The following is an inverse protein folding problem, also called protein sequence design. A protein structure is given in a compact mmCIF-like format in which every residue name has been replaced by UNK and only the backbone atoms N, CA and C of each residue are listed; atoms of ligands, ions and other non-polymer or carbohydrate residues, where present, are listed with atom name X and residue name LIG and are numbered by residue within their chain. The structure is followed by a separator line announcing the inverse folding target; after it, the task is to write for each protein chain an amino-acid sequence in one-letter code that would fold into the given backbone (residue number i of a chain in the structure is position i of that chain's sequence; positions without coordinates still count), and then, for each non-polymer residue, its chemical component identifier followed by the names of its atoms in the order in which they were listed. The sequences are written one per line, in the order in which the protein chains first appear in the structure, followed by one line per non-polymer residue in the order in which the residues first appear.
data_IF_434705212935
#
_entry.id   IF_434705212935
#
_cell.length_a   1.000
_cell.length_b   1.000
_cell.length_c   1.000
_cell.angle_alpha   90.00
_cell.angle_beta   90.00
_cell.angle_gamma   90.00
#
_symmetry.space_group_name_H-M   'P 1'
#
loop_
_entity.id
_entity.type
_entity.pdbx_description
1 polymer ?
#
# COMPACT_ATOMS: atom_id res chain seq x y z
N UNK A 1 -18.77 15.89 -12.19
CA UNK A 1 -18.99 14.14 -12.14
C UNK A 1 -17.72 13.63 -13.04
N UNK A 2 -17.01 13.61 -13.82
CA UNK A 2 -15.98 13.16 -14.47
C UNK A 2 -14.82 12.99 -13.11
N UNK A 3 -14.21 14.27 -12.56
CA UNK A 3 -13.48 14.21 -11.62
C UNK A 3 -13.76 13.53 -10.14
N UNK A 4 -14.87 13.07 -9.90
CA UNK A 4 -15.12 12.00 -8.83
C UNK A 4 -14.98 10.19 -9.26
N UNK A 5 -14.69 10.00 -10.81
CA UNK A 5 -14.61 8.79 -11.12
C UNK A 5 -12.87 8.54 -10.63
N UNK A 6 -12.26 9.36 -11.73
CA UNK A 6 -10.90 9.00 -11.35
C UNK A 6 -10.15 9.44 -10.18
N UNK A 7 -10.80 10.28 -9.09
CA UNK A 7 -10.78 10.08 -7.81
C UNK A 7 -10.74 8.99 -6.87
N UNK A 8 -11.59 8.44 -6.94
CA UNK A 8 -12.07 6.99 -6.59
C UNK A 8 -11.66 5.82 -7.03
N UNK A 9 -11.36 5.79 -8.46
CA UNK A 9 -10.36 4.97 -8.67
C UNK A 9 -9.06 4.60 -8.44
N UNK A 10 -8.31 6.17 -7.96
CA UNK A 10 -6.91 6.44 -7.64
C UNK A 10 -6.97 5.47 -6.06
N UNK A 11 -7.94 6.46 -5.32
CA UNK A 11 -8.37 5.72 -3.51
C UNK A 11 -8.72 4.55 -3.63
N UNK A 12 -9.55 4.10 -4.19
CA UNK A 12 -9.55 2.35 -4.53
C UNK A 12 -8.28 1.84 -4.42
N UNK A 13 -7.55 2.21 -5.24
CA UNK A 13 -6.05 1.10 -5.72
C UNK A 13 -5.48 1.22 -4.58
N UNK A 14 -5.14 2.46 -3.96
CA UNK A 14 -4.73 2.48 -2.77
C UNK A 14 -4.91 2.06 -1.61
N UNK A 15 -6.11 2.06 -1.54
CA UNK A 15 -7.00 1.41 0.05
C UNK A 15 -6.68 -0.56 -0.16
N UNK A 16 -6.31 -0.57 -1.49
CA UNK A 16 -6.39 -2.11 -2.45
C UNK A 16 -5.20 -2.63 -1.45
N UNK A 17 -4.42 -1.99 -1.80
CA UNK A 17 -2.50 -1.98 -1.61
C UNK A 17 -3.07 -1.90 0.41
N UNK A 18 -3.34 -1.15 0.96
CA UNK A 18 -3.69 -1.44 2.42
C UNK A 18 -4.24 -2.22 2.94
N UNK A 19 -5.51 -3.21 2.48
CA UNK A 19 -5.88 -4.28 2.72
C UNK A 19 -5.22 -5.23 2.35
N UNK A 20 -4.87 -5.74 1.31
CA UNK A 20 -4.01 -6.32 1.21
C UNK A 20 -3.01 -6.53 1.81
N UNK A 21 -2.09 -5.33 2.20
CA UNK A 21 -0.93 -6.04 3.61
C UNK A 21 -1.37 -6.13 5.11
N UNK A 22 -2.93 -5.75 5.27
CA UNK A 22 -3.84 -6.75 6.09
C UNK A 22 -3.86 -7.97 6.12
N UNK A 23 -3.96 -9.12 4.64
CA UNK A 23 -4.84 -9.93 5.10
C UNK A 23 -3.50 -10.67 4.56
N UNK A 24 -2.06 -9.68 4.31
CA UNK A 24 -0.72 -10.41 4.76
C UNK A 24 -0.72 -11.27 6.14
N UNK A 25 -0.77 -10.17 6.94
CA UNK A 25 -0.77 -10.10 8.24
C UNK A 25 -2.08 -11.10 9.57
N UNK A 26 -3.10 -12.09 8.81
CA UNK A 26 -4.16 -13.14 8.85
C UNK A 26 -3.41 -14.28 8.70
N UNK A 27 -1.96 -14.60 7.87
CA UNK A 27 -1.03 -16.10 7.76
C UNK A 27 -0.10 -15.77 8.96
N UNK A 28 -0.65 -17.11 9.77
CA UNK A 28 -0.22 -16.99 11.37
C UNK A 28 1.81 -16.53 10.72
N UNK A 29 1.79 -18.05 9.63
CA UNK A 29 3.39 -17.52 9.37
C UNK A 29 4.15 -15.94 9.12
N UNK A 30 3.30 -15.33 8.28
CA UNK A 30 3.68 -13.66 7.89
C UNK A 30 3.75 -13.21 9.16
N UNK A 31 2.84 -13.46 10.36
CA UNK A 31 2.36 -12.32 11.18
C UNK A 31 3.45 -12.81 12.04
N UNK A 32 4.09 -13.91 12.02
CA UNK A 32 5.00 -14.46 13.18
C UNK A 32 6.50 -14.06 12.66
N UNK A 33 6.39 -14.56 11.58
CA UNK A 33 8.18 -13.25 10.74
C UNK A 33 7.83 -12.13 10.85
N UNK A 34 6.62 -11.37 10.34
CA UNK A 34 6.71 -9.88 10.56
C UNK A 34 7.22 -9.39 12.11
N UNK A 35 6.32 -9.81 13.14
CA UNK A 35 6.67 -9.85 14.39
C UNK A 35 7.99 -10.03 14.89
N UNK A 36 8.67 -10.87 14.34
CA UNK A 36 10.01 -11.45 15.04
C UNK A 36 11.03 -9.99 14.07
N UNK A 37 10.66 -9.24 13.17
CA UNK A 37 11.12 -8.90 12.19
C UNK A 37 12.33 -9.14 10.87
N UNK A 38 11.90 -10.67 11.38
CA UNK A 38 12.53 -11.34 9.79
C UNK A 38 11.83 -11.04 8.65
N UNK A 39 10.97 -10.44 8.56
CA UNK A 39 10.48 -10.16 6.93
C UNK A 39 10.32 -8.65 7.24
N UNK A 40 9.85 -8.15 6.45
CA UNK A 40 9.08 -6.15 6.08
C UNK A 40 8.01 -6.59 5.45
N UNK A 41 6.86 -5.78 5.26
CA UNK A 41 6.14 -5.63 4.28
C UNK A 41 5.45 -4.58 4.10
N UNK A 42 6.14 -3.90 2.77
CA UNK A 42 5.88 -2.75 2.22
C UNK A 42 4.96 -2.59 1.22
N UNK A 43 4.04 -1.78 0.89
CA UNK A 43 2.91 -1.36 -0.10
C UNK A 43 3.56 -0.75 -0.99
N UNK A 44 3.46 -0.57 -2.25
CA UNK A 44 3.97 -0.24 -3.37
C UNK A 44 3.17 0.27 -3.94
N UNK A 45 2.64 1.93 -4.76
CA UNK A 45 1.74 2.57 -5.67
C UNK A 45 2.96 2.80 -6.99
N UNK A 46 2.26 1.97 -7.63
CA UNK A 46 3.08 2.71 -9.33
C UNK A 46 2.02 3.29 -10.32
N UNK A 47 2.93 4.33 -10.56
CA UNK A 47 2.04 5.06 -11.85
C UNK A 47 2.84 4.89 -13.09
N UNK A 48 2.05 4.00 -13.86
CA UNK A 48 2.76 3.54 -15.10
C UNK A 48 3.10 4.59 -16.28
N UNK A 49 2.12 5.65 -15.85
CA UNK A 49 2.40 6.71 -16.96
C UNK A 49 3.68 7.46 -16.62
N UNK A 50 3.73 7.69 -15.47
CA UNK A 50 4.79 8.76 -14.63
C UNK A 50 6.59 7.91 -14.06
N UNK A 51 6.38 6.20 -14.26
CA UNK A 51 7.00 5.94 -13.63
C UNK A 51 7.54 6.02 -11.97
N UNK A 52 6.54 7.12 -11.28
CA UNK A 52 6.63 7.33 -9.93
C UNK A 52 6.63 5.88 -9.03
N UNK A 53 6.67 6.22 -8.03
CA UNK A 53 6.74 5.02 -6.87
C UNK A 53 6.53 5.69 -5.46
N UNK A 54 5.27 5.35 -4.93
CA UNK A 54 5.19 5.78 -3.81
C UNK A 54 5.25 4.41 -2.81
N UNK A 55 5.35 4.59 -1.57
CA UNK A 55 5.85 3.56 -0.37
C UNK A 55 4.43 4.24 0.25
N UNK A 56 3.90 3.44 0.98
CA UNK A 56 2.64 3.21 1.99
C UNK A 56 3.63 3.25 3.43
N UNK A 57 3.22 4.74 3.82
CA UNK A 57 3.62 4.86 5.42
C UNK A 57 2.54 4.66 6.55
N UNK A 58 2.85 3.62 6.86
CA UNK A 58 1.79 3.02 8.33
C UNK A 58 1.44 3.79 9.18
N UNK A 59 2.41 5.04 9.57
CA UNK A 59 2.26 5.80 11.08
C UNK A 59 1.31 7.10 10.27
N UNK A 60 1.79 7.55 9.16
CA UNK A 60 1.55 8.87 8.58
C UNK A 60 0.10 8.05 7.53
N UNK A 61 -0.17 7.22 7.60
CA UNK A 61 -1.53 6.53 6.68
C UNK A 61 -1.00 7.31 5.25
N UNK A 62 -0.04 7.53 4.69
CA UNK A 62 -0.25 8.41 3.70
C UNK A 62 0.55 7.58 2.65
N UNK A 63 0.33 7.71 1.19
CA UNK A 63 1.51 7.31 0.32
C UNK A 63 2.82 8.50 0.05
N UNK A 64 3.97 7.88 0.07
CA UNK A 64 4.89 9.49 0.28
C UNK A 64 5.81 8.46 -1.51
N UNK A 65 6.04 9.26 -1.91
CA UNK A 65 7.01 9.28 -3.10
C UNK A 65 8.33 8.67 -2.55
N UNK A 66 8.71 7.69 -3.18
CA UNK A 66 10.09 7.11 -3.17
C UNK A 66 11.03 7.83 -4.13
N UNK A 67 12.01 8.89 -3.97
CA UNK A 67 13.23 9.36 -4.52
C UNK A 67 14.01 8.58 -4.91
#
# INVERSE_FOLDING_TARGET
IKNDFAKREWMTEQLNIVQQMKHLLTFPYIKDKFAKKEINILGWYYIIETGEIFNYNKEKQTFEKIE
#
